data_IF_900777388800
#
_entry.id   IF_900777388800
#
_cell.length_a   1.000
_cell.length_b   1.000
_cell.length_c   1.000
_cell.angle_alpha   90.00
_cell.angle_beta   90.00
_cell.angle_gamma   90.00
#
_symmetry.space_group_name_H-M   'P 1'
#
loop_
_entity.id
_entity.type
_entity.pdbx_description
1 polymer ?
#
# COMPACT_ATOMS: atom_id res chain seq x y z
N UNK A 1 -8.70 -12.25 12.87
CA UNK A 1 -8.16 -11.81 14.23
C UNK A 1 -9.61 -11.02 14.70
N UNK A 2 -10.38 -11.03 15.52
CA UNK A 2 -11.03 -10.92 16.31
C UNK A 2 -10.89 -8.97 17.24
N UNK A 3 -10.98 -8.00 15.89
CA UNK A 3 -10.43 -6.25 16.29
C UNK A 3 -11.57 -6.18 17.47
N UNK A 4 -10.89 -6.43 18.69
CA UNK A 4 -11.78 -5.35 19.66
C UNK A 4 -12.91 -4.16 19.40
N UNK A 5 -12.78 -3.36 18.51
CA UNK A 5 -13.83 -2.65 18.06
C UNK A 5 -14.57 -3.09 17.10
N UNK A 6 -14.49 -4.17 16.78
CA UNK A 6 -16.02 -4.62 16.17
C UNK A 6 -16.88 -5.16 17.06
N UNK A 7 -17.11 -5.34 18.18
CA UNK A 7 -18.22 -4.99 19.21
C UNK A 7 -18.97 -3.91 19.47
N UNK A 8 -18.27 -3.04 18.69
CA UNK A 8 -19.24 -1.54 18.60
C UNK A 8 -19.00 -0.61 17.05
N UNK A 9 -19.13 -1.54 16.09
CA UNK A 9 -19.73 -1.85 14.79
C UNK A 9 -21.27 -1.00 14.99
N UNK A 10 -22.12 -1.21 15.53
CA UNK A 10 -23.38 -1.03 15.50
C UNK A 10 -23.64 0.76 16.37
N UNK A 11 -22.33 1.54 17.11
CA UNK A 11 -22.59 2.37 17.12
C UNK A 11 -21.87 3.47 15.88
N UNK A 12 -21.37 2.69 14.95
CA UNK A 12 -20.71 3.52 13.71
C UNK A 12 -21.63 4.29 12.91
N UNK A 13 -21.22 5.88 12.66
CA UNK A 13 -22.31 6.50 12.14
C UNK A 13 -22.53 5.62 10.29
N UNK A 14 -23.45 5.35 10.14
CA UNK A 14 -23.58 4.46 8.67
C UNK A 14 -24.04 5.59 7.08
N UNK A 15 -23.48 5.65 6.69
CA UNK A 15 -22.86 6.11 5.24
C UNK A 15 -23.58 5.34 4.34
N UNK A 16 -24.76 5.25 3.50
CA UNK A 16 -25.05 4.92 2.74
C UNK A 16 -24.72 5.39 1.16
N UNK A 17 -24.18 5.04 0.27
CA UNK A 17 -23.62 5.69 -1.04
C UNK A 17 -24.07 5.05 -2.37
N UNK A 18 -25.11 4.19 -1.87
CA UNK A 18 -25.17 3.11 -3.30
C UNK A 18 -25.93 3.95 -4.00
N UNK A 19 -26.83 4.78 -3.88
CA UNK A 19 -27.73 5.61 -4.62
C UNK A 19 -26.86 6.82 -5.17
N UNK A 20 -25.61 7.39 -4.36
CA UNK A 20 -25.01 8.66 -4.79
C UNK A 20 -24.53 8.42 -6.21
N UNK A 21 -24.88 9.58 -6.90
CA UNK A 21 -23.75 9.81 -8.18
C UNK A 21 -22.64 10.60 -8.07
N UNK A 22 -21.49 10.49 -8.84
CA UNK A 22 -20.56 11.49 -8.14
C UNK A 22 -19.28 10.82 -7.49
N UNK A 23 -17.86 11.53 -7.52
CA UNK A 23 -16.97 11.02 -6.38
C UNK A 23 -17.68 11.44 -4.88
N UNK A 24 -17.99 10.89 -4.13
CA UNK A 24 -17.84 10.70 -2.75
C UNK A 24 -17.09 10.68 -1.79
N UNK A 25 -15.91 10.48 -2.34
CA UNK A 25 -14.65 10.94 -1.30
C UNK A 25 -14.52 11.73 -0.89
N UNK A 26 -14.62 12.99 -1.21
CA UNK A 26 -15.04 14.20 -0.14
C UNK A 26 -15.10 14.15 0.89
N UNK A 27 -16.58 13.39 0.58
CA UNK A 27 -17.37 14.08 1.65
C UNK A 27 -16.88 12.51 3.31
N UNK A 28 -16.78 11.47 2.50
CA UNK A 28 -16.09 10.48 3.79
C UNK A 28 -15.20 10.97 4.13
N UNK A 29 -13.92 11.86 3.34
CA UNK A 29 -12.84 12.08 4.09
C UNK A 29 -12.90 13.41 5.09
N UNK A 30 -14.35 14.00 4.63
CA UNK A 30 -15.01 15.05 5.88
C UNK A 30 -15.31 14.39 6.79
N UNK A 31 -16.08 13.78 6.82
CA UNK A 31 -16.54 13.08 7.76
C UNK A 31 -16.02 12.43 8.64
N UNK A 32 -14.71 11.15 8.45
CA UNK A 32 -13.76 10.78 8.59
C UNK A 32 -12.45 11.65 9.80
N UNK A 33 -12.35 13.17 8.90
CA UNK A 33 -11.59 13.97 9.39
C UNK A 33 -11.99 14.61 10.91
N UNK A 34 -13.37 14.41 11.22
CA UNK A 34 -14.39 15.30 12.54
C UNK A 34 -14.62 14.12 13.15
N UNK A 35 -14.60 12.61 13.25
CA UNK A 35 -14.34 11.99 13.99
C UNK A 35 -12.98 11.84 14.60
N UNK A 36 -13.12 11.71 16.62
CA UNK A 36 -12.09 11.34 17.33
C UNK A 36 -11.51 10.33 17.73
N UNK A 37 -10.79 9.94 18.18
CA UNK A 37 -10.16 8.65 18.19
C UNK A 37 -11.22 7.63 19.17
N UNK A 38 -10.99 6.07 19.15
CA UNK A 38 -12.29 5.50 19.17
C UNK A 38 -13.77 5.97 18.54
N UNK A 39 -13.61 6.31 17.54
CA UNK A 39 -14.91 6.40 16.83
C UNK A 39 -14.80 5.70 15.53
N UNK A 40 -16.00 5.37 14.77
CA UNK A 40 -16.03 4.81 13.36
C UNK A 40 -17.08 5.03 12.19
N UNK A 41 -16.82 4.59 11.30
CA UNK A 41 -18.26 4.88 10.24
C UNK A 41 -18.02 3.70 9.61
N UNK A 42 -19.23 3.47 8.80
CA UNK A 42 -19.36 2.27 8.01
C UNK A 42 -20.14 3.01 7.11
N UNK A 43 -19.49 3.04 5.86
CA UNK A 43 -19.68 3.31 4.25
C UNK A 43 -20.03 1.75 4.10
N UNK A 44 -21.83 1.60 3.09
CA UNK A 44 -22.47 1.08 2.53
C UNK A 44 -22.45 1.03 0.58
N UNK A 45 -21.70 0.02 0.55
CA UNK A 45 -21.80 0.47 -0.96
C UNK A 45 -21.75 -0.51 -1.94
N UNK A 46 -22.69 -0.78 -3.55
CA UNK A 46 -22.90 -1.80 -4.15
C UNK A 46 -22.02 -2.75 -4.14
N UNK A 47 -20.52 -2.37 -4.13
CA UNK A 47 -19.26 -2.92 -4.36
C UNK A 47 -18.29 -2.78 -3.69
N UNK A 48 -17.22 -3.41 -3.71
CA UNK A 48 -16.05 -3.66 -2.36
C UNK A 48 -15.35 -1.82 -2.95
N UNK A 49 -15.16 -1.19 -1.33
CA UNK A 49 -14.95 0.04 -1.47
C UNK A 49 -13.46 0.49 -1.21
N UNK A 50 -12.24 -0.57 -2.06
CA UNK A 50 -11.27 -0.78 -1.87
C UNK A 50 -10.60 0.68 -2.04
N UNK A 51 -10.87 1.38 -2.53
CA UNK A 51 -10.05 3.31 -2.54
C UNK A 51 -10.03 3.80 -1.50
N UNK A 52 -11.56 3.28 -0.64
CA UNK A 52 -11.65 3.90 0.65
C UNK A 52 -10.50 3.69 1.69
N UNK A 53 -10.05 2.56 1.35
CA UNK A 53 -9.34 1.60 2.53
C UNK A 53 -8.06 2.26 2.45
N UNK A 54 -7.23 3.04 1.52
CA UNK A 54 -5.86 3.46 1.48
C UNK A 54 -6.27 4.94 2.08
N UNK A 55 -7.05 5.91 1.52
CA UNK A 55 -7.47 6.84 1.85
C UNK A 55 -7.69 7.06 3.36
N UNK A 56 -8.34 6.50 3.93
CA UNK A 56 -8.73 6.56 5.53
C UNK A 56 -7.77 5.80 6.34
N UNK A 57 -7.02 4.94 5.94
CA UNK A 57 -5.73 4.31 6.15
C UNK A 57 -4.41 5.43 6.19
N UNK A 58 -4.44 6.30 5.45
CA UNK A 58 -2.98 7.44 5.63
C UNK A 58 -4.02 8.49 6.59
N UNK A 59 -4.90 8.51 7.20
CA UNK A 59 -5.32 9.41 8.42
C UNK A 59 -5.42 8.67 9.72
N UNK A 60 -5.26 7.25 9.64
CA UNK A 60 -4.65 6.98 11.28
C UNK A 60 -6.43 6.20 11.13
N UNK A 61 -7.36 5.24 10.26
CA UNK A 61 -8.19 4.86 10.73
C UNK A 61 -7.17 3.37 9.97
N UNK A 62 -8.30 2.08 10.80
CA UNK A 62 -8.42 0.59 10.62
C UNK A 62 -9.80 0.11 10.07
N UNK A 63 -9.93 -0.69 9.18
CA UNK A 63 -11.01 -0.96 8.21
C UNK A 63 -11.24 -2.83 8.12
N UNK A 64 -12.21 -3.04 8.23
CA UNK A 64 -13.05 -4.20 8.33
C UNK A 64 -14.40 -4.59 6.93
N UNK A 65 -14.35 -5.04 5.79
CA UNK A 65 -15.39 -4.85 5.21
C UNK A 65 -16.39 -6.15 4.81
N UNK A 66 -17.45 -6.16 5.34
CA UNK A 66 -18.40 -7.34 5.24
C UNK A 66 -19.33 -7.77 3.99
N UNK A 67 -19.16 -8.69 2.77
CA UNK A 67 -19.76 -8.58 1.79
C UNK A 67 -21.42 -9.07 2.62
N UNK A 68 -22.13 -8.46 2.51
CA UNK A 68 -23.68 -8.88 2.72
C UNK A 68 -24.08 -9.59 1.37
N UNK A 69 -24.38 -8.88 0.63
CA UNK A 69 -24.58 -9.26 -0.85
C UNK A 69 -23.98 -8.97 -2.06
N UNK A 70 -24.11 -9.35 -3.05
CA UNK A 70 -23.76 -8.93 -4.24
C UNK A 70 -23.78 -7.63 -4.94
N UNK A 71 -24.44 -7.21 -4.11
CA UNK A 71 -25.04 -5.49 -4.35
C UNK A 71 -25.06 -4.90 -2.99
N UNK A 72 -24.10 -5.26 -1.82
CA UNK A 72 -24.10 -4.72 -0.68
C UNK A 72 -22.58 -5.20 -0.34
N UNK A 73 -21.88 -4.20 0.79
CA UNK A 73 -20.37 -4.08 1.26
C UNK A 73 -20.93 -3.48 2.10
N UNK A 74 -20.66 -4.19 3.28
CA UNK A 74 -20.52 -3.12 4.10
C UNK A 74 -19.02 -2.94 4.57
N UNK A 75 -18.01 -1.64 4.75
CA UNK A 75 -16.99 -1.12 4.94
C UNK A 75 -16.66 -0.23 6.58
N UNK A 76 -16.16 -0.72 7.21
CA UNK A 76 -16.64 -0.22 8.61
C UNK A 76 -15.20 0.42 8.68
N UNK A 77 -14.72 1.02 9.20
CA UNK A 77 -14.09 2.20 9.44
C UNK A 77 -13.49 2.45 10.95
N UNK A 78 -12.84 2.40 11.48
CA UNK A 78 -12.75 2.73 12.94
C UNK A 78 -10.88 3.35 13.54
N UNK A 79 -11.61 5.31 13.98
CA UNK A 79 -10.08 5.71 14.12
C UNK A 79 -9.30 5.03 15.39
N UNK A 80 -8.39 4.35 15.06
CA UNK A 80 -7.87 3.76 16.32
C UNK A 80 -7.20 4.70 16.98
N UNK A 81 -6.84 4.60 18.51
CA UNK A 81 -5.72 5.79 19.03
C UNK A 81 -4.79 5.83 18.95
N UNK A 82 -3.86 6.68 18.99
CA UNK A 82 -2.48 7.08 18.48
C UNK A 82 -2.01 6.73 20.13
N UNK A 83 -1.62 5.19 20.28
CA UNK A 83 -0.59 5.18 21.12
C UNK A 83 0.72 5.14 21.41
N UNK A 84 1.57 6.09 21.66
CA UNK A 84 2.63 6.12 21.17
C UNK A 84 3.48 5.05 21.83
N UNK A 85 4.57 4.43 20.99
CA UNK A 85 5.46 2.93 21.17
C UNK A 85 4.49 2.06 20.56
N UNK A 86 5.03 1.42 19.79
CA UNK A 86 5.98 -0.19 20.28
C UNK A 86 5.36 -1.10 19.13
N UNK A 87 3.83 -0.64 18.61
CA UNK A 87 3.20 -1.94 18.03
C UNK A 87 3.13 -1.43 16.63
N UNK A 88 3.91 -2.15 15.14
CA UNK A 88 3.64 -1.88 14.23
C UNK A 88 1.89 -2.65 13.63
N UNK A 89 1.36 -1.49 13.58
CA UNK A 89 -0.30 -1.43 12.91
C UNK A 89 0.09 -2.15 11.54
N UNK A 90 -0.42 -3.47 11.99
CA UNK A 90 -0.23 -4.57 10.51
C UNK A 90 -0.96 -4.02 9.42
N UNK A 91 -0.85 -2.43 8.94
CA UNK A 91 -1.93 -2.43 7.93
C UNK A 91 -1.73 -3.46 6.91
N UNK A 92 -2.66 -4.07 5.83
CA UNK A 92 -2.67 -5.08 5.05
C UNK A 92 -1.81 -4.77 3.43
N UNK A 93 -0.87 -5.57 3.43
CA UNK A 93 -0.29 -5.14 2.27
C UNK A 93 -1.31 -4.27 0.83
N UNK A 94 -0.86 -3.60 0.23
CA UNK A 94 -2.00 -2.98 -0.41
C UNK A 94 -1.51 -3.84 -1.82
N UNK A 95 -2.80 -3.82 -2.32
CA UNK A 95 -3.12 -5.35 -3.20
C UNK A 95 -2.59 -4.17 -4.75
N UNK A 96 -2.29 -5.34 -5.78
CA UNK A 96 -1.77 -4.77 -6.96
C UNK A 96 -2.61 -4.68 -8.02
N UNK A 97 -2.56 -3.29 -8.30
CA UNK A 97 -3.60 -2.50 -8.77
C UNK A 97 -3.26 -2.70 -10.52
N UNK A 98 -2.27 -3.61 -10.87
CA UNK A 98 -2.09 -4.53 -12.78
C UNK A 98 -3.74 -5.37 -12.26
N UNK A 99 -4.23 -5.98 -11.27
CA UNK A 99 -5.36 -7.02 -11.28
C UNK A 99 -6.99 -6.65 -12.00
N UNK A 100 -6.76 -5.04 -12.03
CA UNK A 100 -7.46 -4.16 -12.67
C UNK A 100 -7.65 -4.63 -14.61
N UNK A 101 -6.03 -4.53 -15.12
CA UNK A 101 -6.03 -5.50 -16.25
C UNK A 101 -6.26 -6.41 -16.48
N UNK A 102 -5.53 -7.49 -15.44
CA UNK A 102 -6.19 -8.86 -15.42
C UNK A 102 -7.73 -9.11 -15.80
N UNK A 103 -8.73 -8.07 -14.79
CA UNK A 103 -9.78 -8.23 -15.00
C UNK A 103 -10.38 -7.74 -16.59
N UNK A 104 -9.59 -6.94 -16.89
CA UNK A 104 -10.33 -6.49 -18.32
C UNK A 104 -10.05 -7.41 -19.22
N UNK A 105 -9.42 -8.33 -19.48
CA UNK A 105 -8.93 -9.42 -20.07
C UNK A 105 -9.56 -10.85 -19.66
N UNK A 106 -9.65 -11.15 -19.13
CA UNK A 106 -9.95 -12.12 -18.33
C UNK A 106 -10.64 -12.34 -16.54
N UNK A 107 -11.54 -12.10 -16.46
CA UNK A 107 -12.12 -12.12 -14.92
C UNK A 107 -11.72 -12.94 -13.55
N UNK A 108 -11.44 -14.54 -14.55
CA UNK A 108 -11.24 -15.54 -13.77
C UNK A 108 -9.70 -15.86 -14.00
N UNK A 109 -9.34 -15.41 -14.49
CA UNK A 109 -7.74 -15.49 -14.33
C UNK A 109 -7.44 -14.48 -13.64
N UNK A 110 -7.94 -13.23 -13.54
CA UNK A 110 -7.74 -12.12 -12.37
C UNK A 110 -7.99 -12.57 -10.79
N UNK A 111 -9.38 -13.14 -10.65
CA UNK A 111 -9.57 -14.09 -9.30
C UNK A 111 -8.56 -14.96 -8.80
N UNK A 112 -7.93 -15.73 -9.98
CA UNK A 112 -6.46 -16.80 -9.30
C UNK A 112 -5.57 -16.13 -8.96
N UNK A 113 -5.33 -15.13 -10.00
CA UNK A 113 -4.12 -14.10 -9.31
C UNK A 113 -3.83 -13.48 -8.40
N UNK A 114 -4.78 -13.15 -8.12
CA UNK A 114 -5.26 -12.21 -6.49
C UNK A 114 -4.99 -13.17 -5.59
N UNK A 115 -5.66 -14.64 -5.66
CA UNK A 115 -5.50 -15.44 -4.20
C UNK A 115 -4.06 -15.70 -4.26
N UNK A 116 -2.99 -15.79 -5.48
CA UNK A 116 -2.09 -15.85 -5.32
C UNK A 116 -1.14 -15.07 -4.25
N UNK A 117 -1.22 -13.92 -5.04
CA UNK A 117 -0.45 -12.67 -4.10
C UNK A 117 -0.80 -12.91 -2.43
N UNK A 118 -2.06 -13.01 -2.55
CA UNK A 118 -2.94 -12.91 -0.98
C UNK A 118 -2.26 -14.06 -0.40
N UNK A 119 -1.63 -15.21 -0.65
CA UNK A 119 -1.59 -16.56 0.05
C UNK A 119 0.25 -16.13 0.29
N UNK A 120 0.93 -14.97 -0.89
CA UNK A 120 2.05 -14.69 -0.70
C UNK A 120 2.17 -13.41 0.14
N UNK A 121 1.39 -12.65 0.34
CA UNK A 121 2.16 -11.50 1.34
C UNK A 121 0.68 -11.39 2.32
N UNK A 122 -0.02 -12.01 2.46
CA UNK A 122 -1.22 -11.57 3.71
C UNK A 122 -1.03 -12.73 4.66
N UNK A 123 0.01 -14.33 4.61
CA UNK A 123 0.42 -14.99 5.37
C UNK A 123 0.79 -14.66 7.28
N UNK A 124 -0.32 -15.12 7.67
CA UNK A 124 -0.10 -14.80 8.76
C UNK A 124 1.08 -15.34 9.53
N UNK A 125 1.73 -16.53 9.35
CA UNK A 125 2.37 -17.42 9.57
C UNK A 125 3.76 -17.46 8.85
N UNK A 126 3.64 -16.20 7.69
CA UNK A 126 4.86 -16.15 7.08
C UNK A 126 6.30 -16.33 7.82
N UNK A 127 7.16 -17.23 7.41
CA UNK A 127 8.75 -17.18 7.71
C UNK A 127 9.68 -15.93 7.38
N UNK A 128 8.91 -15.74 5.81
CA UNK A 128 9.65 -14.10 5.82
C UNK A 128 8.76 -13.06 5.97
N UNK A 129 9.41 -12.10 6.97
CA UNK A 129 8.54 -10.75 7.29
C UNK A 129 8.30 -10.13 5.96
N UNK A 130 6.99 -9.29 6.10
CA UNK A 130 7.15 -7.94 4.79
C UNK A 130 8.04 -7.39 4.50
N UNK A 131 8.95 -6.80 4.88
CA UNK A 131 9.70 -5.50 4.80
C UNK A 131 10.75 -6.66 4.32
N UNK A 132 11.48 -8.01 4.49
CA UNK A 132 12.22 -8.81 3.72
C UNK A 132 11.74 -9.38 2.73
N UNK A 133 10.43 -9.69 2.29
CA UNK A 133 9.58 -10.31 1.11
C UNK A 133 9.56 -8.91 -0.11
N UNK A 134 9.33 -7.73 0.49
CA UNK A 134 9.39 -6.42 -0.64
C UNK A 134 10.96 -6.18 -1.33
N UNK A 135 11.91 -6.28 -0.11
CA UNK A 135 13.41 -6.50 -0.68
C UNK A 135 13.81 -7.49 -1.61
N UNK A 136 13.45 -8.87 -1.21
CA UNK A 136 13.67 -10.01 -2.53
C UNK A 136 13.08 -9.30 -3.51
N UNK A 137 11.45 -8.94 -3.54
CA UNK A 137 10.74 -8.47 -4.52
C UNK A 137 11.21 -7.41 -5.34
N UNK A 138 11.93 -6.78 -4.54
CA UNK A 138 12.61 -5.34 -5.22
C UNK A 138 13.54 -5.98 -6.22
N UNK A 139 14.69 -6.75 -5.63
CA UNK A 139 15.82 -7.57 -6.02
C UNK A 139 15.28 -8.07 -7.52
N UNK A 140 14.33 -9.28 -7.03
CA UNK A 140 14.28 -9.95 -8.25
C UNK A 140 13.54 -9.57 -9.69
N UNK A 141 12.61 -8.12 -9.25
CA UNK A 141 11.90 -6.72 -10.18
C UNK A 141 13.40 -6.12 -11.16
N UNK A 142 14.34 -6.06 -9.98
CA UNK A 142 14.94 -5.21 -11.08
C UNK A 142 16.37 -6.15 -11.84
N UNK A 143 16.55 -7.73 -11.35
CA UNK A 143 17.23 -8.30 -12.40
C UNK A 143 16.33 -8.85 -13.40
N UNK A 144 15.28 -9.19 -13.71
CA UNK A 144 14.19 -9.06 -14.62
C UNK A 144 14.03 -8.00 -15.51
N UNK A 145 14.42 -6.51 -15.26
CA UNK A 145 14.19 -5.76 -15.99
C UNK A 145 12.92 -4.98 -15.62
N UNK A 146 12.11 -5.38 -14.94
CA UNK A 146 10.92 -4.76 -14.63
C UNK A 146 11.00 -3.45 -13.50
N UNK A 147 11.88 -2.51 -13.68
CA UNK A 147 12.12 -1.15 -13.52
C UNK A 147 10.49 -0.78 -12.30
N UNK A 148 9.63 -0.78 -13.34
CA UNK A 148 8.46 0.02 -12.51
C UNK A 148 8.20 -0.87 -11.92
N UNK A 149 7.91 -2.24 -11.32
CA UNK A 149 7.95 -3.31 -10.68
C UNK A 149 8.50 -2.85 -9.39
N UNK A 150 10.02 -2.96 -9.58
CA UNK A 150 10.95 -2.91 -8.66
C UNK A 150 11.19 -1.67 -7.56
N UNK A 151 10.53 0.00 -8.84
CA UNK A 151 10.22 0.67 -7.87
C UNK A 151 9.00 1.18 -6.70
N UNK A 152 7.81 -0.19 -7.24
CA UNK A 152 6.81 -0.15 -5.88
C UNK A 152 7.23 -0.98 -5.05
N UNK A 153 8.35 -2.32 -5.37
CA UNK A 153 8.73 -3.26 -4.06
C UNK A 153 9.49 -2.22 -3.04
N UNK A 154 10.50 -1.32 -4.12
CA UNK A 154 11.28 -0.66 -2.77
C UNK A 154 10.78 0.91 -1.72
N UNK A 155 9.41 0.60 -2.57
CA UNK A 155 8.30 1.89 -2.28
C UNK A 155 8.39 1.60 -0.97
N UNK A 156 7.12 0.16 -0.83
CA UNK A 156 6.68 -0.31 -0.26
C UNK A 156 7.57 -1.11 0.96
N UNK A 157 8.94 -1.70 0.44
CA UNK A 157 9.59 -2.19 1.72
C UNK A 157 10.21 -0.70 2.68
N UNK A 158 10.53 -0.02 2.24
CA UNK A 158 10.51 1.46 3.02
C UNK A 158 9.37 1.65 3.60
N UNK A 159 8.53 1.57 3.46
CA UNK A 159 6.87 2.09 3.97
C UNK A 159 6.90 0.59 5.24
N UNK A 160 6.98 -0.56 4.82
CA UNK A 160 7.32 -1.94 5.37
C UNK A 160 8.52 -1.94 6.77
N UNK A 161 9.06 -0.46 6.92
CA UNK A 161 10.64 -0.40 8.00
C UNK A 161 11.85 -0.59 6.96
N UNK A 162 11.96 -0.82 5.89
CA UNK A 162 13.65 -0.60 5.64
C UNK A 162 14.23 0.39 5.65
N UNK A 163 15.48 0.07 6.27
CA UNK A 163 16.06 1.63 6.54
C UNK A 163 17.47 1.66 5.03
N UNK A 164 17.96 2.48 5.22
CA UNK A 164 19.05 3.11 4.20
C UNK A 164 19.59 2.64 4.49
N UNK A 165 20.24 1.54 5.55
CA UNK A 165 21.58 0.58 5.69
C UNK A 165 21.24 -0.32 4.31
N UNK A 166 20.29 -1.07 4.72
CA UNK A 166 19.54 -2.53 4.13
C UNK A 166 19.42 -1.86 2.64
N UNK A 167 18.93 -0.52 2.08
CA UNK A 167 19.08 -0.55 0.61
C UNK A 167 20.27 -0.33 0.56
N UNK A 168 21.28 0.56 0.98
CA UNK A 168 22.71 0.40 0.63
C UNK A 168 23.37 -0.60 0.27
N UNK A 169 23.15 -1.93 1.23
CA UNK A 169 23.45 -3.27 0.79
C UNK A 169 23.01 -3.99 -0.40
N UNK A 170 21.47 -3.83 -0.27
CA UNK A 170 20.55 -4.39 -1.46
C UNK A 170 21.54 -3.91 -2.66
N UNK A 171 21.64 -2.25 -3.01
CA UNK A 171 22.07 -1.48 -4.14
C UNK A 171 23.85 -2.29 -4.37
N UNK A 172 24.46 -2.31 -3.47
CA UNK A 172 25.99 -2.88 -3.27
C UNK A 172 25.77 -4.89 -4.07
N UNK A 173 25.09 -5.02 -3.76
CA UNK A 173 24.60 -6.69 -4.41
C UNK A 173 23.96 -6.60 -5.45
N UNK A 174 22.99 -5.68 -6.14
CA UNK A 174 23.03 -5.67 -7.18
C UNK A 174 24.02 -5.14 -8.53
N UNK A 175 24.77 -4.38 -7.79
CA UNK A 175 26.32 -3.74 -8.38
C UNK A 175 26.99 -4.98 -8.97
N UNK A 176 27.25 -6.00 -7.78
CA UNK A 176 27.93 -7.17 -7.78
C UNK A 176 26.76 -8.33 -8.42
N UNK A 177 25.61 -8.45 -8.78
CA UNK A 177 24.91 -9.66 -8.96
C UNK A 177 24.78 -9.34 -10.43
N UNK A 178 24.28 -8.08 -10.97
CA UNK A 178 23.95 -7.49 -12.47
C UNK A 178 24.82 -7.08 -13.07
N UNK A 179 26.14 -6.46 -12.73
CA UNK A 179 27.19 -5.92 -13.04
C UNK A 179 27.60 -4.37 -12.89
N UNK A 180 28.60 -3.89 -13.08
CA UNK A 180 28.66 -2.76 -12.98
C UNK A 180 28.10 -1.47 -14.30
N UNK A 181 28.48 -2.55 -15.19
CA UNK A 181 27.81 -1.64 -16.77
C UNK A 181 26.18 -1.58 -16.90
N UNK A 182 25.53 -2.87 -16.38
CA UNK A 182 23.98 -2.98 -15.86
C UNK A 182 23.77 -1.95 -15.16
N UNK A 183 24.43 -1.68 -14.11
CA UNK A 183 24.20 -0.86 -12.90
C UNK A 183 24.01 0.79 -13.46
N UNK A 184 25.08 1.11 -14.00
CA UNK A 184 25.44 2.38 -14.45
C UNK A 184 24.08 2.92 -15.95
N UNK A 185 24.18 2.19 -16.76
CA UNK A 185 23.42 2.66 -17.45
C UNK A 185 21.61 2.06 -17.31
N UNK A 186 21.05 1.15 -16.75
CA UNK A 186 19.92 0.65 -16.46
C UNK A 186 19.60 1.38 -14.89
N UNK A 187 20.03 0.89 -13.95
CA UNK A 187 19.67 0.72 -12.58
C UNK A 187 19.74 1.65 -11.98
N UNK A 188 20.89 2.89 -12.42
CA UNK A 188 21.34 3.89 -11.88
C UNK A 188 20.37 5.40 -12.17
N UNK A 189 19.62 5.26 -13.72
CA UNK A 189 18.89 6.36 -14.14
C UNK A 189 17.44 5.83 -13.80
N UNK A 190 17.22 4.83 -13.62
CA UNK A 190 15.73 3.73 -12.94
C UNK A 190 15.21 4.98 -11.96
N UNK A 191 13.76 4.76 -12.27
CA UNK A 191 13.06 5.07 -10.81
C UNK A 191 13.02 4.73 -9.70
N UNK A 192 13.89 3.19 -9.41
CA UNK A 192 14.13 2.82 -8.21
C UNK A 192 15.23 3.50 -7.62
N UNK A 193 15.80 3.92 -8.44
CA UNK A 193 17.28 4.20 -8.05
C UNK A 193 17.36 6.10 -7.67
N UNK A 194 16.37 6.67 -8.57
CA UNK A 194 15.63 7.91 -8.02
C UNK A 194 15.20 7.88 -6.61
N UNK A 195 14.08 6.99 -6.43
CA UNK A 195 13.49 7.09 -5.13
C UNK A 195 14.64 6.68 -4.12
N UNK A 196 15.46 5.78 -4.14
CA UNK A 196 16.56 5.55 -3.45
C UNK A 196 17.06 6.92 -2.80
N UNK A 197 17.53 7.22 -3.99
CA UNK A 197 18.18 8.88 -3.23
C UNK A 197 17.50 9.28 -2.85
N UNK A 198 16.27 10.04 -3.02
CA UNK A 198 15.06 10.67 -2.25
C UNK A 198 15.49 10.29 -0.92
N UNK A 199 14.70 8.69 -0.78
CA UNK A 199 15.37 8.48 0.71
C UNK A 199 16.40 9.01 1.57
N UNK A 200 17.81 8.48 0.84
CA UNK A 200 19.04 8.88 1.46
C UNK A 200 19.18 10.32 1.40
N UNK A 201 19.04 11.20 0.77
CA UNK A 201 19.16 12.42 0.46
C UNK A 201 17.82 13.39 1.68
N UNK A 202 16.43 12.56 1.84
CA UNK A 202 15.52 13.29 2.95
C UNK A 202 16.03 12.89 4.89
N UNK A 203 16.70 11.45 4.33
CA UNK A 203 17.23 11.20 5.73
C UNK A 203 18.06 11.85 5.90
N UNK A 204 19.11 12.03 5.74
CA UNK A 204 20.38 13.12 5.82
C UNK A 204 20.42 14.46 6.84
N UNK A 205 18.57 15.06 5.80
CA UNK A 205 18.29 16.45 6.04
C UNK A 205 17.53 15.99 7.79
N UNK A 206 17.33 14.81 8.15
CA UNK A 206 16.81 14.67 9.34
C UNK A 206 15.48 14.30 9.42
N UNK A 207 14.75 14.47 8.01
CA UNK A 207 13.38 14.28 7.46
C UNK A 207 12.61 13.06 8.03
N UNK A 208 11.48 12.84 8.98
CA UNK A 208 10.72 11.89 9.31
C UNK A 208 10.22 10.86 8.45
N UNK A 209 10.00 9.93 8.94
CA UNK A 209 9.53 8.85 7.75
C UNK A 209 8.63 8.97 7.38
N UNK A 210 7.18 8.98 7.89
CA UNK A 210 6.28 10.01 7.20
C UNK A 210 6.33 11.13 5.92
N UNK A 211 6.86 11.97 5.91
CA UNK A 211 7.41 12.96 5.31
C UNK A 211 8.16 12.25 4.00
N UNK A 212 9.26 11.35 4.42
CA UNK A 212 9.88 10.63 2.95
C UNK A 212 8.73 9.88 2.53
N UNK A 213 8.17 9.32 3.40
CA UNK A 213 6.88 8.64 2.41
C UNK A 213 6.30 9.04 1.38
N UNK A 214 5.56 10.11 1.93
CA UNK A 214 4.29 11.23 1.34
C UNK A 214 5.48 11.45 0.34
N UNK A 215 6.43 12.20 0.47
CA UNK A 215 7.19 12.66 -1.06
C UNK A 215 7.52 11.04 -2.26
N UNK A 216 7.66 10.19 -1.91
CA UNK A 216 7.93 9.01 -2.47
C UNK A 216 6.51 8.69 -3.30
N UNK A 217 5.66 8.43 -2.53
CA UNK A 217 4.20 8.71 -3.13
C UNK A 217 3.93 9.77 -4.09
N UNK A 218 4.04 10.99 -3.95
CA UNK A 218 4.13 12.19 -5.17
C UNK A 218 4.70 11.84 -5.77
N UNK A 219 6.32 11.66 -5.89
CA UNK A 219 6.89 11.09 -7.29
C UNK A 219 6.70 9.77 -7.70
N UNK A 220 6.66 9.14 -6.52
CA UNK A 220 7.09 7.85 -7.84
C UNK A 220 5.72 6.78 -7.04
N UNK A 221 4.50 7.09 -6.98
CA UNK A 221 3.69 6.66 -6.90
C UNK A 221 2.68 6.60 -8.36
N UNK A 222 1.17 6.19 -8.22
CA UNK A 222 0.81 5.75 -9.72
C UNK A 222 0.58 6.57 -10.76
N UNK A 223 0.72 8.19 -10.03
CA UNK A 223 0.85 8.93 -11.48
C UNK A 223 2.32 9.28 -12.53
N UNK A 224 3.27 8.96 -11.93
CA UNK A 224 4.13 8.81 -12.36
C UNK A 224 4.41 8.09 -13.62
N UNK A 225 5.03 8.42 -14.90
CA UNK A 225 4.98 7.61 -16.08
C UNK A 225 6.19 6.34 -15.90
N UNK A 226 7.24 7.07 -14.92
CA UNK A 226 8.10 5.96 -14.95
C UNK A 226 7.94 5.18 -13.98
N UNK A 227 6.43 4.60 -12.86
CA UNK A 227 6.37 3.90 -11.87
C UNK A 227 4.66 3.27 -12.59
N UNK A 228 3.70 4.40 -12.99
CA UNK A 228 2.53 3.84 -12.70
C UNK A 228 2.14 2.74 -13.74
N UNK A 229 1.03 2.08 -13.28
CA UNK A 229 0.58 1.20 -14.63
C UNK A 229 -0.36 1.80 -15.46
N UNK A 230 -1.53 2.88 -15.51
CA UNK A 230 -1.87 3.56 -16.04
C UNK A 230 -1.71 4.58 -16.44
N UNK A 231 -1.80 4.28 -18.21
CA UNK A 231 -1.29 5.45 -18.78
C UNK A 231 -1.94 6.47 -19.10
#
# INVERSE_FOLDING_TARGET
MSFAWMEKKDEFEVIDVRQLRGNFLPMIQKKAAELKENQGLCVIQSFEPVPLYAVLGDIGFEHETVKISNEEYHAYFYKAISIPSGEKSKTPPPQPLGILKFKQVDPLVANHLIKVWERIYQREDAAINQKNLYLIAFGAGVGAGRMRQATRELVKAYAAGATIAELDEVFALLIWLEGASTFVSEISTSAAFKAYTLIKNMEKQGKERGVILTALMEKFGERNPGVGIFA
#
